data_IF_081824863204
#
_entry.id   IF_081824863204
#
_cell.length_a   1.000
_cell.length_b   1.000
_cell.length_c   1.000
_cell.angle_alpha   90.00
_cell.angle_beta   90.00
_cell.angle_gamma   90.00
#
_symmetry.space_group_name_H-M   'P 1'
#
loop_
_entity.id
_entity.type
_entity.pdbx_description
1 polymer ?
#
# COMPACT_ATOMS: atom_id res chain seq x y z
N UNK A 1 18.85 -17.78 6.34
CA UNK A 1 17.50 -18.26 7.07
C UNK A 1 16.84 -17.41 6.46
N UNK A 2 15.65 -18.21 5.05
CA UNK A 2 14.80 -17.31 4.68
C UNK A 2 13.45 -17.34 5.76
N UNK A 3 13.30 -15.99 6.20
CA UNK A 3 12.22 -15.63 6.66
C UNK A 3 10.68 -15.75 6.17
N UNK A 4 10.00 -17.08 6.54
CA UNK A 4 8.70 -16.72 5.62
C UNK A 4 7.61 -15.87 5.79
N UNK A 5 6.46 -16.18 4.70
CA UNK A 5 5.34 -15.03 4.74
C UNK A 5 4.69 -16.09 5.75
N UNK A 6 4.34 -15.59 7.35
CA UNK A 6 3.56 -15.91 8.33
C UNK A 6 2.37 -15.35 8.08
N UNK A 7 2.53 -14.00 8.56
CA UNK A 7 1.22 -13.21 9.14
C UNK A 7 1.42 -11.96 8.34
N UNK A 8 0.45 -11.11 7.96
CA UNK A 8 0.04 -9.81 7.22
C UNK A 8 -0.58 -9.25 8.29
N UNK A 9 -0.73 -8.11 8.18
CA UNK A 9 -1.60 -6.93 8.99
C UNK A 9 -2.15 -6.15 7.74
N UNK A 10 -3.16 -5.40 7.88
CA UNK A 10 -3.62 -4.35 7.21
C UNK A 10 -2.97 -3.26 8.03
N UNK A 11 -2.52 -2.03 7.01
CA UNK A 11 -1.58 -1.10 7.07
C UNK A 11 -2.21 0.13 6.72
N UNK A 12 -2.89 0.23 5.52
CA UNK A 12 -3.71 1.17 5.26
C UNK A 12 -4.56 0.79 4.07
N UNK A 13 -5.31 2.27 3.79
CA UNK A 13 -6.96 1.85 2.59
C UNK A 13 -6.54 2.19 1.28
N UNK A 14 -6.73 1.67 0.53
CA UNK A 14 -6.63 2.31 -1.15
C UNK A 14 -8.50 2.70 -0.99
N UNK A 15 -8.06 3.81 -1.70
CA UNK A 15 -9.41 5.03 -1.90
C UNK A 15 -9.51 5.05 -2.90
N UNK A 16 -10.84 5.14 -3.37
CA UNK A 16 -11.75 5.93 -4.79
C UNK A 16 -11.81 7.45 -4.57
N UNK A 17 -10.85 7.93 -5.74
CA UNK A 17 -11.28 9.49 -5.44
C UNK A 17 -12.47 10.26 -5.50
N UNK A 18 -13.16 9.35 -6.35
CA UNK A 18 -14.79 9.58 -6.50
C UNK A 18 -15.71 9.53 -5.36
N UNK A 19 -14.93 8.89 -4.24
CA UNK A 19 -16.15 8.26 -3.21
C UNK A 19 -15.50 8.22 -2.05
N UNK A 20 -14.52 8.34 -1.67
CA UNK A 20 -14.09 8.11 -0.60
C UNK A 20 -13.99 6.71 0.15
N UNK A 21 -14.42 6.46 -1.12
CA UNK A 21 -14.58 4.38 -1.21
C UNK A 21 -13.61 3.55 -0.62
N UNK A 22 -13.57 2.81 0.20
CA UNK A 22 -12.34 1.79 0.09
C UNK A 22 -12.66 0.87 -1.34
N UNK A 23 -11.32 0.87 -1.75
CA UNK A 23 -11.47 -0.24 -3.45
C UNK A 23 -10.44 -1.27 -3.01
N UNK A 24 -9.62 -1.15 -1.76
CA UNK A 24 -8.74 -1.94 -1.26
C UNK A 24 -7.54 -1.82 -0.21
N UNK A 25 -6.90 -2.46 0.41
CA UNK A 25 -6.42 -2.76 1.77
C UNK A 25 -4.98 -3.44 1.40
N UNK A 26 -3.92 -2.24 1.97
CA UNK A 26 -2.42 -2.72 2.18
C UNK A 26 -2.22 -3.16 3.29
N UNK A 27 -1.54 -4.37 3.22
CA UNK A 27 -0.91 -5.51 3.98
C UNK A 27 0.75 -5.38 3.83
N UNK A 28 0.87 -5.69 5.21
CA UNK A 28 2.47 -5.59 5.07
C UNK A 28 2.61 -7.09 6.13
N UNK A 29 3.40 -7.86 5.44
CA UNK A 29 3.87 -9.16 5.91
C UNK A 29 4.71 -9.11 7.63
N UNK A 30 5.35 -9.84 7.95
CA UNK A 30 6.68 -10.19 8.81
C UNK A 30 7.57 -9.85 8.22
N UNK A 31 7.41 -10.30 6.73
CA UNK A 31 8.93 -10.22 6.36
C UNK A 31 9.04 -8.68 5.77
N UNK A 32 8.24 -7.95 6.23
CA UNK A 32 8.53 -6.29 5.41
C UNK A 32 7.77 -6.40 4.34
N UNK A 33 7.54 -7.21 3.17
CA UNK A 33 7.04 -6.68 2.18
C UNK A 33 5.48 -6.32 2.25
N UNK A 34 5.07 -5.13 1.12
CA UNK A 34 3.66 -5.01 0.67
C UNK A 34 2.96 -6.02 -0.06
N UNK A 35 1.85 -6.24 0.10
CA UNK A 35 0.20 -6.52 -0.26
C UNK A 35 -0.36 -5.70 -0.63
N UNK A 36 -1.74 -5.75 -1.86
CA UNK A 36 -2.62 -5.46 -1.60
C UNK A 36 -3.37 -6.52 -1.78
N UNK A 37 -4.28 -6.20 -0.75
CA UNK A 37 -5.97 -6.73 -1.15
C UNK A 37 -6.52 -5.99 -2.36
N UNK A 38 -7.37 -6.52 -3.27
CA UNK A 38 -8.48 -5.74 -3.50
C UNK A 38 -9.98 -6.09 -3.70
N UNK A 39 -10.72 -5.06 -3.41
CA UNK A 39 -12.29 -5.84 -3.11
C UNK A 39 -12.75 -5.31 -4.52
N UNK A 40 -12.38 -4.16 -5.13
CA UNK A 40 -12.91 -3.73 -6.21
C UNK A 40 -12.42 -3.86 -7.87
N UNK A 41 -12.05 -4.77 -8.02
CA UNK A 41 -10.60 -4.60 -8.83
C UNK A 41 -11.11 -3.62 -10.14
N UNK A 42 -12.20 -3.02 -10.65
CA UNK A 42 -12.62 -2.46 -11.52
C UNK A 42 -12.75 -0.74 -11.17
N UNK A 43 -12.55 -0.58 -9.95
CA UNK A 43 -12.32 0.97 -9.33
C UNK A 43 -10.09 1.16 -9.22
N UNK A 44 -10.25 2.35 -9.81
CA UNK A 44 -8.88 2.77 -9.42
C UNK A 44 -8.53 3.66 -8.49
N UNK A 45 -7.74 3.08 -7.62
CA UNK A 45 -7.13 3.57 -6.10
C UNK A 45 -6.43 4.67 -6.49
N UNK A 46 -6.72 5.79 -6.09
CA UNK A 46 -6.53 7.26 -6.39
C UNK A 46 -5.17 7.80 -5.30
N UNK A 47 -5.61 7.68 -3.72
CA UNK A 47 -4.46 7.79 -2.92
C UNK A 47 -4.55 6.43 -2.07
N UNK A 48 -3.95 6.39 -0.82
CA UNK A 48 -3.55 5.93 0.04
C UNK A 48 -4.04 6.41 1.47
N UNK A 49 -4.98 5.38 2.42
CA UNK A 49 -4.82 6.04 3.72
C UNK A 49 -5.20 5.28 4.80
N UNK A 50 -4.05 5.43 5.90
CA UNK A 50 -3.02 6.73 5.58
C UNK A 50 -1.55 6.52 4.89
N UNK A 51 -1.08 7.39 4.50
CA UNK A 51 0.21 7.49 3.69
C UNK A 51 1.24 6.55 4.16
N UNK A 52 1.62 5.42 3.21
CA UNK A 52 2.82 4.90 3.78
C UNK A 52 3.94 5.51 3.89
N UNK A 53 4.49 5.77 5.15
CA UNK A 53 6.06 6.47 5.61
C UNK A 53 7.12 5.93 4.35
N UNK A 54 7.91 6.72 4.09
CA UNK A 54 9.11 6.67 3.53
C UNK A 54 9.82 4.92 3.83
N UNK A 55 10.23 4.82 5.28
CA UNK A 55 10.66 4.20 6.16
C UNK A 55 10.16 2.83 5.68
N UNK A 56 8.88 2.74 5.57
CA UNK A 56 8.01 1.22 5.09
C UNK A 56 8.53 1.07 3.61
N UNK A 57 8.54 1.56 3.16
CA UNK A 57 8.61 1.51 1.33
C UNK A 57 9.77 1.24 1.23
N UNK A 58 10.92 2.18 1.71
CA UNK A 58 12.54 1.68 0.95
C UNK A 58 12.63 0.44 2.22
N UNK A 59 12.14 0.26 3.12
CA UNK A 59 12.33 -1.27 4.00
C UNK A 59 11.71 -2.52 2.90
N UNK A 60 10.38 -1.75 2.65
CA UNK A 60 9.90 -3.22 1.35
C UNK A 60 10.45 -3.29 0.46
N UNK A 61 11.30 -2.31 -0.40
CA UNK A 61 11.83 -2.58 -1.79
C UNK A 61 13.50 -3.22 -1.31
N UNK A 62 14.26 -3.51 0.06
CA UNK A 62 14.76 -4.07 0.32
C UNK A 62 14.44 -5.95 0.38
N UNK A 63 13.33 -6.44 -0.09
CA UNK A 63 12.66 -7.58 0.56
C UNK A 63 11.81 -8.21 -1.45
N UNK A 64 11.05 -7.33 -2.02
CA UNK A 64 10.90 -6.91 -3.04
C UNK A 64 11.04 -5.80 -3.62
N UNK A 65 11.37 -5.99 -5.19
CA UNK A 65 10.79 -4.43 -6.12
C UNK A 65 10.54 -5.10 -6.93
N UNK A 66 9.34 -4.64 -6.83
CA UNK A 66 7.99 -5.23 -7.68
C UNK A 66 7.19 -3.98 -8.19
N UNK A 67 6.37 -4.52 -9.23
CA UNK A 67 5.53 -2.93 -9.47
C UNK A 67 3.93 -2.41 -8.47
N UNK A 68 4.04 -3.22 -7.39
CA UNK A 68 3.21 -3.57 -6.10
C UNK A 68 3.62 -2.19 -5.31
N UNK A 69 5.15 -2.74 -5.13
CA UNK A 69 5.87 -1.51 -4.07
C UNK A 69 6.07 -0.37 -4.56
N UNK A 70 6.13 0.16 -6.28
CA UNK A 70 5.93 1.48 -6.68
C UNK A 70 4.83 1.53 -7.10
N UNK A 71 3.27 1.09 -6.96
CA UNK A 71 1.95 1.67 -7.44
C UNK A 71 1.93 2.07 -5.37
N UNK A 72 2.20 1.61 -4.99
CA UNK A 72 2.05 2.07 -2.99
C UNK A 72 2.61 2.85 -2.61
N UNK A 73 4.05 3.22 -3.31
CA UNK A 73 4.78 4.85 -3.24
C UNK A 73 3.81 5.73 -3.83
N UNK A 74 3.31 5.56 -5.13
CA UNK A 74 2.87 6.53 -6.09
C UNK A 74 1.54 7.25 -4.94
N UNK A 75 0.72 6.08 -5.08
CA UNK A 75 -0.26 6.41 -4.27
C UNK A 75 -0.25 7.11 -2.55
N UNK A 76 0.67 6.88 -1.85
CA UNK A 76 0.96 7.38 -0.95
C UNK A 76 1.54 8.76 -1.04
N UNK A 77 2.45 9.07 -2.32
CA UNK A 77 2.65 10.88 -2.67
C UNK A 77 1.15 11.34 -2.60
N UNK A 78 0.69 11.25 -3.56
CA UNK A 78 -1.07 11.66 -3.90
C UNK A 78 -1.40 12.08 -2.66
N UNK A 79 -2.24 10.76 -1.66
CA UNK A 79 -2.61 11.12 -0.54
C UNK A 79 -2.44 12.28 0.29
N UNK A 80 -0.81 12.37 -0.06
CA UNK A 80 -0.10 13.95 0.82
C UNK A 80 -0.47 15.20 0.08
N UNK A 81 -1.06 15.75 -0.96
CA UNK A 81 -1.14 16.77 -1.37
C UNK A 81 -1.93 17.17 -1.57
N UNK A 82 -3.75 16.91 -1.43
CA UNK A 82 -4.90 17.26 -0.80
C UNK A 82 -4.51 17.61 0.88
N UNK A 83 -3.85 18.46 1.60
CA UNK A 83 -3.64 18.71 2.56
C UNK A 83 -3.23 20.45 2.60
N UNK A 84 -2.87 20.90 1.56
CA UNK A 84 -2.64 22.66 2.13
C UNK A 84 -3.66 23.61 1.21
#
# INVERSE_FOLDING_TARGET
>A
MSIKKEEAAPVARLIDGRSDRTVGWVYRWNTSELSILWLEPKHVALHIDPPLSRKTITKAKTVTTDEVTDLLEELSRRGSVDLE
#
